data_IF_050694825021
#
_entry.id   IF_050694825021
#
_cell.length_a   1.000
_cell.length_b   1.000
_cell.length_c   1.000
_cell.angle_alpha   90.00
_cell.angle_beta   90.00
_cell.angle_gamma   90.00
#
_symmetry.space_group_name_H-M   'P 1'
#
loop_
_entity.id
_entity.type
_entity.pdbx_description
1 polymer ?
#
# COMPACT_ATOMS: atom_id res chain seq x y z
N UNK A 1 -7.32 6.65 15.19
CA UNK A 1 -6.31 7.87 15.69
C UNK A 1 -7.07 9.32 16.10
N UNK A 2 -6.77 9.01 17.71
CA UNK A 2 -7.31 10.42 18.36
C UNK A 2 -6.53 11.79 18.11
N UNK A 3 -5.85 12.03 17.02
CA UNK A 3 -5.10 13.10 16.81
C UNK A 3 -5.33 14.09 15.95
N UNK A 4 -5.81 15.50 16.24
CA UNK A 4 -6.88 16.53 15.94
C UNK A 4 -5.89 17.13 15.69
N UNK A 5 -5.68 17.75 14.10
CA UNK A 5 -4.42 18.81 13.74
C UNK A 5 -5.00 20.16 14.48
N UNK A 6 -4.26 20.80 15.27
CA UNK A 6 -4.40 22.19 16.48
C UNK A 6 -4.73 21.87 17.73
N UNK A 7 -5.35 20.70 17.77
CA UNK A 7 -6.11 20.27 19.27
C UNK A 7 -5.25 19.17 20.07
N UNK A 8 -4.45 19.00 19.05
CA UNK A 8 -3.66 17.08 19.51
C UNK A 8 -4.19 16.09 19.85
N UNK A 9 -3.87 15.35 20.82
CA UNK A 9 -4.33 13.85 21.38
C UNK A 9 -5.78 13.93 22.24
N UNK A 10 -6.99 14.31 21.38
CA UNK A 10 -8.75 14.47 22.32
C UNK A 10 -9.40 13.20 21.91
N UNK A 11 -8.94 12.26 22.87
CA UNK A 11 -10.13 10.97 22.66
C UNK A 11 -11.91 11.24 22.79
N UNK A 12 -11.92 12.63 23.70
CA UNK A 12 -12.80 12.48 24.19
C UNK A 12 -14.04 13.24 22.76
N UNK A 13 -13.18 14.73 22.23
CA UNK A 13 -14.17 15.20 20.93
C UNK A 13 -14.20 13.65 19.89
N UNK A 14 -13.01 12.62 19.58
CA UNK A 14 -13.35 11.56 18.89
C UNK A 14 -14.34 10.51 19.48
N UNK A 15 -14.55 10.49 20.56
CA UNK A 15 -15.73 9.53 20.92
C UNK A 15 -16.98 10.25 20.73
N UNK A 16 -17.26 11.50 20.98
CA UNK A 16 -18.46 12.42 21.02
C UNK A 16 -18.65 12.24 19.45
N UNK A 17 -17.98 12.35 18.20
CA UNK A 17 -17.96 12.42 16.77
C UNK A 17 -18.45 11.12 16.54
N UNK A 18 -18.21 10.15 16.57
CA UNK A 18 -19.01 8.82 16.27
C UNK A 18 -19.91 7.86 17.53
N UNK A 19 -20.28 9.35 18.50
CA UNK A 19 -21.43 8.95 18.92
C UNK A 19 -23.09 8.29 18.14
N UNK A 20 -23.48 7.32 18.85
CA UNK A 20 -24.68 6.93 18.19
C UNK A 20 -25.82 8.20 18.14
N UNK A 21 -25.64 9.07 18.86
CA UNK A 21 -26.89 9.83 19.25
C UNK A 21 -26.30 11.40 18.93
N UNK A 22 -25.65 11.68 18.10
CA UNK A 22 -24.20 12.37 17.38
C UNK A 22 -24.80 12.56 16.30
N UNK A 23 -25.20 13.70 15.49
CA UNK A 23 -26.30 14.02 14.34
C UNK A 23 -25.36 15.06 13.15
N UNK A 24 -25.25 15.21 11.82
CA UNK A 24 -24.60 15.98 11.23
C UNK A 24 -25.14 17.73 11.54
N UNK A 25 -24.25 18.32 11.96
CA UNK A 25 -24.79 19.61 12.25
C UNK A 25 -24.54 20.09 13.74
N UNK A 26 -24.31 19.32 14.41
CA UNK A 26 -24.56 19.34 15.96
C UNK A 26 -22.93 19.92 16.36
N UNK A 27 -23.05 20.47 17.45
CA UNK A 27 -21.85 21.56 17.96
C UNK A 27 -21.41 21.13 19.61
N UNK A 28 -20.53 20.92 19.24
CA UNK A 28 -19.99 20.85 21.45
C UNK A 28 -19.05 21.62 21.30
N UNK A 29 -19.08 22.03 22.90
CA UNK A 29 -17.69 22.89 23.36
C UNK A 29 -17.00 21.42 24.33
N UNK A 30 -15.79 21.39 23.93
CA UNK A 30 -14.84 20.71 24.49
C UNK A 30 -13.85 21.44 25.68
N UNK A 31 -13.29 20.82 26.81
CA UNK A 31 -11.80 21.74 27.15
C UNK A 31 -11.06 20.87 27.21
N UNK A 32 -10.05 21.60 26.54
CA UNK A 32 -8.51 21.34 26.05
C UNK A 32 -7.52 21.39 27.33
N UNK A 33 -6.06 21.34 26.97
CA UNK A 33 -5.30 21.82 28.09
C UNK A 33 -4.87 23.21 28.11
N UNK A 34 -5.25 24.14 26.68
CA UNK A 34 -4.65 25.16 26.91
C UNK A 34 -5.93 25.97 26.32
N UNK A 35 -7.32 25.76 27.17
CA UNK A 35 -8.29 26.05 26.95
C UNK A 35 -9.78 25.62 26.27
N UNK A 36 -10.71 25.90 25.43
CA UNK A 36 -11.43 25.48 24.98
C UNK A 36 -11.41 25.66 23.36
N UNK A 37 -12.20 24.24 22.68
CA UNK A 37 -12.78 24.04 21.35
C UNK A 37 -14.28 24.01 20.99
N UNK A 38 -14.71 24.47 20.08
CA UNK A 38 -15.99 23.97 19.88
C UNK A 38 -15.89 23.31 18.29
N UNK A 39 -16.58 22.54 18.60
CA UNK A 39 -16.47 21.27 17.24
C UNK A 39 -18.14 21.08 16.65
N UNK A 40 -18.00 20.88 15.65
CA UNK A 40 -19.23 20.96 14.77
C UNK A 40 -19.03 19.85 13.78
N UNK A 41 -20.04 18.78 13.81
CA UNK A 41 -19.83 17.43 13.17
C UNK A 41 -20.35 17.64 11.79
N UNK A 42 -19.34 17.55 10.91
CA UNK A 42 -19.59 18.61 9.48
C UNK A 42 -20.57 17.14 8.78
N UNK A 43 -19.74 16.04 8.62
CA UNK A 43 -20.70 14.83 7.85
C UNK A 43 -20.44 13.41 8.56
N UNK A 44 -21.41 12.61 8.37
CA UNK A 44 -21.04 11.12 8.80
C UNK A 44 -21.06 10.05 7.32
N UNK A 45 -19.71 9.56 7.14
CA UNK A 45 -19.72 8.68 6.41
C UNK A 45 -19.81 7.41 6.89
N UNK A 46 -20.95 6.15 6.46
CA UNK A 46 -20.90 4.95 6.85
C UNK A 46 -20.09 4.28 6.41
N UNK A 47 -19.88 3.49 6.74
CA UNK A 47 -19.19 2.10 6.38
C UNK A 47 -19.80 1.09 5.06
N UNK A 48 -18.84 1.23 3.89
CA UNK A 48 -19.32 0.97 2.56
C UNK A 48 -18.07 1.41 1.93
N UNK A 49 -18.84 1.17 0.38
CA UNK A 49 -18.15 1.47 -0.95
C UNK A 49 -18.19 2.96 -0.62
N UNK A 50 -16.56 3.98 -0.64
CA UNK A 50 -16.92 5.20 -1.03
C UNK A 50 -17.90 6.14 -2.17
N UNK A 51 -18.35 7.02 -2.07
CA UNK A 51 -19.19 8.04 -3.21
C UNK A 51 -18.54 7.76 -4.64
N UNK A 52 -18.49 7.67 -4.88
CA UNK A 52 -17.69 8.60 -6.43
C UNK A 52 -17.10 9.63 -6.63
N UNK A 53 -17.96 10.68 -6.14
CA UNK A 53 -17.41 11.76 -6.02
C UNK A 53 -16.13 12.07 -5.15
N UNK A 54 -16.11 10.69 -3.63
CA UNK A 54 -15.20 11.18 -2.48
C UNK A 54 -13.72 10.14 -3.12
N UNK A 55 -13.89 9.60 -3.95
CA UNK A 55 -13.47 8.43 -4.54
C UNK A 55 -12.69 8.60 -5.64
N UNK A 56 -13.25 9.92 -6.47
CA UNK A 56 -12.38 9.99 -7.39
C UNK A 56 -10.92 10.87 -7.23
N UNK A 57 -10.70 11.37 -6.22
CA UNK A 57 -9.32 12.11 -6.33
C UNK A 57 -8.59 11.05 -5.59
N UNK A 58 -8.85 10.00 -5.91
CA UNK A 58 -8.14 8.72 -4.76
C UNK A 58 -7.47 8.14 -6.49
N UNK A 59 -8.76 7.72 -7.28
CA UNK A 59 -9.14 6.78 -8.37
C UNK A 59 -8.56 7.36 -9.53
N UNK A 60 -9.40 8.75 -9.88
CA UNK A 60 -8.59 9.49 -11.00
C UNK A 60 -6.99 9.19 -12.21
N UNK A 61 -6.30 9.25 -11.02
CA UNK A 61 -4.77 9.10 -11.13
C UNK A 61 -4.73 8.01 -11.67
N UNK A 62 -4.83 6.92 -11.05
CA UNK A 62 -4.59 5.64 -11.52
C UNK A 62 -5.09 5.14 -12.65
N UNK A 63 -6.55 5.45 -12.75
CA UNK A 63 -6.86 5.22 -14.09
C UNK A 63 -7.23 5.97 -15.22
N UNK A 64 -6.16 7.29 -15.18
CA UNK A 64 -5.36 7.87 -15.79
C UNK A 64 -4.19 7.22 -16.55
N UNK A 65 -3.25 6.78 -15.46
CA UNK A 65 -2.19 6.01 -15.83
C UNK A 65 -2.20 4.43 -16.44
N UNK A 66 -3.49 4.15 -16.12
CA UNK A 66 -4.35 2.53 -16.77
C UNK A 66 -4.55 3.09 -18.17
N UNK A 67 -4.98 3.88 -18.61
CA UNK A 67 -5.32 4.56 -19.75
C UNK A 67 -4.62 4.76 -20.33
N UNK A 68 -3.28 5.56 -19.89
CA UNK A 68 -2.10 5.72 -21.13
C UNK A 68 -1.39 4.75 -20.99
N UNK A 69 -0.60 3.88 -20.14
CA UNK A 69 -0.83 2.86 -20.24
C UNK A 69 -1.13 2.10 -21.76
N UNK A 70 -2.27 2.07 -21.35
CA UNK A 70 -2.49 1.06 -22.36
C UNK A 70 -2.89 1.89 -24.22
N UNK A 71 -2.94 2.72 -24.07
CA UNK A 71 -1.83 4.02 -25.34
C UNK A 71 -1.17 3.71 -25.52
N UNK A 72 -0.03 3.44 -24.98
CA UNK A 72 1.41 3.19 -24.86
C UNK A 72 1.75 1.97 -25.44
N UNK A 73 1.72 0.64 -25.03
CA UNK A 73 1.11 -0.33 -25.57
C UNK A 73 0.95 -0.97 -26.68
N UNK A 74 -0.33 0.03 -26.95
CA UNK A 74 -1.02 -0.18 -28.34
C UNK A 74 0.19 0.26 -29.72
N UNK A 75 1.07 0.97 -29.23
CA UNK A 75 1.90 1.65 -30.80
C UNK A 75 3.10 0.90 -30.32
N UNK A 76 3.89 0.49 -29.15
CA UNK A 76 4.94 -0.29 -29.33
C UNK A 76 4.67 -2.01 -29.57
N UNK A 77 5.92 -2.60 -30.44
CA UNK A 77 5.11 -4.01 -31.02
C UNK A 77 6.65 -4.56 -31.59
N UNK A 78 6.86 -5.73 -31.26
CA UNK A 78 8.28 -6.49 -31.42
C UNK A 78 9.06 -6.77 -30.52
N UNK A 79 10.12 -7.28 -30.38
CA UNK A 79 10.95 -7.78 -28.97
C UNK A 79 12.23 -7.79 -28.49
N UNK A 80 12.52 -6.88 -30.37
CA UNK A 80 14.15 -5.96 -30.35
C UNK A 80 13.81 -4.49 -29.25
N UNK A 81 14.10 -4.58 -27.78
CA UNK A 81 14.56 -3.58 -26.91
C UNK A 81 15.21 -2.03 -27.91
N UNK A 82 16.33 -2.22 -28.39
CA UNK A 82 17.07 -1.30 -28.81
C UNK A 82 16.11 -0.42 -30.09
N UNK A 83 15.28 -1.19 -30.82
CA UNK A 83 14.14 -0.89 -31.81
C UNK A 83 13.11 0.04 -31.22
N UNK A 84 12.67 -0.87 -30.22
CA UNK A 84 11.52 -0.62 -29.13
C UNK A 84 11.85 1.81 -28.46
N UNK A 85 13.22 0.88 -27.93
CA UNK A 85 13.74 2.12 -27.12
C UNK A 85 13.66 3.62 -27.98
N UNK A 86 14.24 3.13 -29.47
CA UNK A 86 14.69 4.66 -30.28
C UNK A 86 13.47 4.69 -31.00
N UNK A 87 12.54 3.99 -31.01
CA UNK A 87 11.07 4.36 -31.90
C UNK A 87 10.33 5.73 -30.46
N UNK A 88 10.55 5.17 -29.38
CA UNK A 88 9.90 6.07 -28.57
C UNK A 88 10.77 7.06 -27.74
N UNK A 89 12.14 7.33 -28.50
CA UNK A 89 13.13 8.33 -28.12
C UNK A 89 13.54 8.49 -26.89
N UNK A 90 13.45 6.95 -26.05
CA UNK A 90 14.19 6.03 -25.07
C UNK A 90 15.70 5.92 -25.27
N UNK A 91 16.14 5.06 -24.35
CA UNK A 91 17.40 4.43 -23.94
C UNK A 91 17.14 2.90 -23.45
N UNK A 92 17.91 2.01 -23.60
CA UNK A 92 17.97 0.31 -22.83
C UNK A 92 18.71 0.88 -21.69
N UNK A 93 18.15 0.35 -20.47
CA UNK A 93 18.85 0.94 -19.12
C UNK A 93 19.08 -0.20 -18.82
N UNK A 94 20.42 -1.02 -17.96
CA UNK A 94 20.73 -1.47 -17.32
C UNK A 94 20.20 -1.53 -15.83
N UNK A 95 19.52 -2.59 -15.56
CA UNK A 95 19.31 -2.51 -13.69
C UNK A 95 19.79 -3.59 -13.18
N UNK A 96 21.14 -3.89 -12.17
CA UNK A 96 21.51 -4.77 -11.48
C UNK A 96 20.94 -4.71 -10.23
N UNK A 97 21.11 -6.27 -9.49
CA UNK A 97 21.18 -6.96 -8.28
C UNK A 97 19.72 -6.37 -7.62
N UNK A 98 18.50 -6.49 -8.78
CA UNK A 98 17.32 -6.55 -8.16
C UNK A 98 16.52 -8.03 -7.56
N UNK A 99 15.93 -7.56 -6.35
CA UNK A 99 15.39 -8.42 -5.52
C UNK A 99 13.89 -8.54 -5.78
N UNK A 100 13.18 -10.29 -5.16
CA UNK A 100 11.74 -9.91 -5.04
C UNK A 100 11.55 -8.81 -3.58
N UNK A 101 12.22 -9.14 -2.64
CA UNK A 101 12.43 -8.70 -1.77
C UNK A 101 12.06 -7.36 -1.17
N UNK A 102 12.84 -6.15 -2.31
CA UNK A 102 13.07 -4.96 -2.57
C UNK A 102 12.94 -4.72 -4.22
N UNK A 103 11.38 -4.81 -4.42
CA UNK A 103 10.93 -5.18 -6.04
C UNK A 103 11.66 -3.40 -6.78
N UNK A 104 12.24 -2.95 -6.88
CA UNK A 104 12.82 -1.54 -7.08
C UNK A 104 13.53 -1.15 -8.25
N UNK A 105 13.20 -0.79 -9.22
CA UNK A 105 14.24 -0.41 -10.47
C UNK A 105 14.69 1.03 -10.48
N UNK A 106 16.35 0.87 -10.60
CA UNK A 106 17.06 2.21 -11.13
C UNK A 106 16.36 2.94 -12.21
N UNK A 107 15.95 4.25 -11.53
CA UNK A 107 15.91 5.16 -12.03
C UNK A 107 14.29 5.29 -12.02
N UNK A 108 13.38 3.74 -12.09
CA UNK A 108 12.48 3.92 -12.51
C UNK A 108 11.23 3.70 -11.37
N UNK A 109 11.83 3.20 -9.62
CA UNK A 109 11.27 3.09 -8.39
C UNK A 109 10.57 1.71 -8.14
N UNK A 110 10.08 1.98 -7.34
CA UNK A 110 9.40 0.55 -7.05
C UNK A 110 8.19 -0.01 -7.96
N UNK A 111 8.28 -0.90 -8.45
CA UNK A 111 8.13 -1.58 -9.82
C UNK A 111 7.34 -3.36 -9.21
N UNK A 112 6.60 -3.31 -8.59
CA UNK A 112 6.71 -4.69 -7.89
C UNK A 112 6.28 -5.57 -9.29
N UNK A 113 5.06 -5.62 -10.12
CA UNK A 113 4.95 -5.96 -10.98
C UNK A 113 5.98 -6.54 -12.05
N UNK A 114 6.43 -5.29 -12.93
CA UNK A 114 7.76 -5.38 -13.44
C UNK A 114 9.11 -6.85 -13.16
N UNK A 115 9.06 -6.31 -11.95
CA UNK A 115 9.86 -7.40 -11.02
C UNK A 115 9.83 -8.60 -10.96
N UNK A 116 8.60 -8.55 -10.32
CA UNK A 116 7.60 -10.30 -10.57
C UNK A 116 7.68 -10.84 -12.12
N UNK A 117 7.26 -10.20 -13.07
CA UNK A 117 7.44 -10.70 -14.46
C UNK A 117 8.96 -10.83 -15.33
N UNK A 118 9.63 -10.39 -14.31
CA UNK A 118 11.27 -10.05 -14.98
C UNK A 118 11.61 -11.25 -14.31
N UNK A 119 11.37 -11.82 -12.83
CA UNK A 119 11.54 -12.95 -12.07
C UNK A 119 11.11 -14.32 -12.86
N UNK A 120 9.73 -14.16 -13.27
CA UNK A 120 9.40 -15.47 -13.89
C UNK A 120 10.10 -16.14 -15.43
N UNK A 121 10.98 -15.31 -15.36
CA UNK A 121 12.20 -15.58 -17.42
C UNK A 121 13.50 -16.02 -16.71
N UNK A 122 14.07 -16.68 -17.64
CA UNK A 122 15.23 -17.42 -18.15
C UNK A 122 16.18 -16.23 -18.16
N UNK A 123 17.23 -16.67 -18.12
CA UNK A 123 18.62 -16.20 -18.60
C UNK A 123 18.28 -15.68 -20.15
N UNK A 124 18.23 -14.61 -20.95
CA UNK A 124 18.31 -14.46 -22.21
C UNK A 124 16.34 -13.80 -22.51
N UNK A 125 15.61 -14.51 -21.62
CA UNK A 125 14.15 -14.27 -22.08
C UNK A 125 13.83 -12.46 -22.03
N UNK A 126 12.86 -12.43 -22.45
CA UNK A 126 12.13 -11.01 -22.56
C UNK A 126 10.78 -11.08 -22.11
N UNK A 127 10.30 -10.03 -21.52
CA UNK A 127 9.01 -10.27 -20.63
C UNK A 127 7.87 -9.85 -22.20
N UNK A 128 7.00 -9.62 -21.54
CA UNK A 128 6.12 -8.81 -22.90
C UNK A 128 5.92 -7.29 -22.24
N UNK A 129 5.07 -7.04 -22.70
CA UNK A 129 4.77 -5.70 -22.17
C UNK A 129 4.07 -4.89 -20.81
N UNK A 130 4.40 -4.50 -20.00
CA UNK A 130 3.89 -4.50 -18.41
C UNK A 130 3.85 -3.18 -18.50
N UNK A 131 2.61 -2.60 -18.08
CA UNK A 131 2.06 -1.38 -17.34
C UNK A 131 2.57 -1.69 -15.66
N UNK A 132 3.52 -1.15 -15.20
CA UNK A 132 3.95 -0.46 -14.11
C UNK A 132 3.42 0.96 -13.27
N UNK A 133 3.77 1.00 -12.41
CA UNK A 133 3.38 2.06 -11.89
C UNK A 133 3.51 3.07 -12.16
N UNK A 134 5.07 3.51 -12.87
CA UNK A 134 5.29 5.13 -13.36
C UNK A 134 5.54 4.85 -14.69
N UNK A 135 5.26 3.64 -15.56
CA UNK A 135 4.97 3.63 -16.95
C UNK A 135 5.36 2.21 -17.74
N UNK A 136 5.31 2.36 -18.74
CA UNK A 136 5.46 0.76 -19.47
C UNK A 136 6.65 0.16 -19.73
N UNK A 137 6.97 -0.88 -19.30
CA UNK A 137 7.69 -1.71 -19.00
C UNK A 137 8.09 -2.29 -20.02
N UNK A 138 9.59 -2.98 -20.70
CA UNK A 138 9.29 -4.80 -21.28
C UNK A 138 10.86 -4.78 -21.13
N UNK A 139 11.02 -5.49 -20.26
CA UNK A 139 12.71 -6.52 -19.47
C UNK A 139 12.99 -7.36 -20.62
N UNK A 140 14.27 -7.80 -20.54
CA UNK A 140 15.38 -8.81 -20.67
C UNK A 140 16.16 -8.97 -19.88
N UNK A 141 16.14 -10.45 -19.12
CA UNK A 141 16.60 -11.02 -18.49
C UNK A 141 18.11 -11.61 -18.84
N UNK A 142 19.02 -10.64 -18.23
CA UNK A 142 20.29 -11.14 -18.55
C UNK A 142 20.97 -12.05 -17.62
N UNK A 143 20.88 -12.05 -16.93
CA UNK A 143 21.27 -13.05 -15.72
C UNK A 143 20.24 -13.56 -14.99
N UNK A 144 20.38 -14.69 -13.94
CA UNK A 144 19.93 -14.82 -13.06
C UNK A 144 20.90 -15.14 -11.75
N UNK A 145 20.48 -14.41 -10.71
CA UNK A 145 21.58 -15.27 -9.74
C UNK A 145 21.03 -15.85 -8.47
N UNK A 146 21.04 -17.27 -8.69
CA UNK A 146 20.53 -18.21 -7.24
C UNK A 146 21.76 -18.21 -6.46
N UNK A 147 20.85 -17.95 -5.60
CA UNK A 147 21.16 -18.03 -3.74
C UNK A 147 22.05 -19.24 -3.27
N UNK A 148 23.30 -19.35 -2.69
CA UNK A 148 23.89 -20.68 -2.64
C UNK A 148 23.88 -21.51 -2.10
N UNK A 149 23.80 -22.77 -2.25
CA UNK A 149 23.11 -23.65 -1.64
C UNK A 149 23.47 -23.94 -0.34
N UNK A 150 23.10 -23.73 1.05
CA UNK A 150 23.59 -23.98 2.18
C UNK A 150 23.62 -25.60 2.70
N UNK A 151 24.42 -25.72 3.48
CA UNK A 151 24.64 -26.93 3.84
C UNK A 151 23.58 -26.79 5.29
N UNK A 152 23.13 -26.30 5.96
CA UNK A 152 21.72 -26.20 6.82
C UNK A 152 21.17 -25.03 7.01
N UNK A 153 19.91 -24.95 6.68
CA UNK A 153 18.89 -23.69 7.37
C UNK A 153 18.32 -23.57 8.86
N UNK A 154 19.34 -23.83 9.63
CA UNK A 154 18.65 -24.17 11.20
C UNK A 154 18.99 -22.22 11.97
N UNK A 155 20.06 -21.85 11.10
CA UNK A 155 20.05 -20.71 11.64
C UNK A 155 19.03 -20.01 11.16
N UNK A 156 18.17 -20.11 9.93
CA UNK A 156 17.16 -19.20 9.64
C UNK A 156 16.19 -19.78 10.30
N UNK A 157 15.66 -20.98 10.50
CA UNK A 157 14.45 -21.85 11.25
C UNK A 157 14.30 -20.99 12.35
N UNK A 158 15.68 -21.37 13.11
CA UNK A 158 15.62 -20.06 14.32
C UNK A 158 15.25 -18.73 14.73
N UNK A 159 15.85 -18.11 13.52
CA UNK A 159 15.45 -16.53 13.16
C UNK A 159 13.89 -16.27 12.91
N UNK A 160 13.65 -17.48 12.41
CA UNK A 160 11.95 -17.06 11.81
C UNK A 160 11.22 -17.53 13.01
N UNK A 161 11.41 -19.25 13.81
CA UNK A 161 10.55 -19.11 14.86
C UNK A 161 10.61 -18.34 15.86
N UNK A 162 12.37 -17.33 16.28
CA UNK A 162 11.84 -16.49 17.18
C UNK A 162 11.28 -14.70 16.88
N UNK A 163 10.90 -14.90 14.94
CA UNK A 163 10.03 -13.42 14.91
C UNK A 163 8.80 -14.37 15.41
N UNK A 164 8.16 -15.40 14.99
CA UNK A 164 6.83 -16.33 14.60
C UNK A 164 6.44 -15.88 16.23
N UNK A 165 6.72 -16.17 17.18
CA UNK A 165 6.48 -16.25 18.57
C UNK A 165 6.05 -14.93 19.50
N UNK A 166 6.78 -14.05 19.32
CA UNK A 166 5.72 -12.86 19.93
C UNK A 166 5.12 -12.15 19.10
N UNK A 167 4.66 -12.74 17.47
CA UNK A 167 3.58 -12.53 16.60
C UNK A 167 2.19 -13.27 16.90
N UNK A 168 2.77 -14.88 17.24
CA UNK A 168 1.82 -15.28 16.98
C UNK A 168 1.14 -14.97 18.70
N UNK A 169 1.52 -14.72 19.92
CA UNK A 169 0.71 -14.14 20.93
C UNK A 169 0.40 -13.22 20.45
N UNK A 170 0.34 -12.15 19.94
CA UNK A 170 -0.33 -10.93 19.40
C UNK A 170 -1.07 -11.13 18.68
N UNK A 171 -1.18 -12.20 17.27
CA UNK A 171 -2.53 -12.86 17.09
C UNK A 171 -3.39 -13.38 17.27
N UNK A 172 -3.09 -14.57 17.97
CA UNK A 172 -3.80 -14.91 19.44
C UNK A 172 -4.95 -14.13 20.01
N UNK A 173 -4.10 -13.26 20.62
CA UNK A 173 -4.81 -12.51 21.50
C UNK A 173 -6.28 -11.24 20.37
N UNK A 174 -5.36 -10.93 19.08
CA UNK A 174 -6.14 -10.22 18.43
C UNK A 174 -7.13 -11.15 17.74
N UNK A 175 -7.20 -12.25 17.17
CA UNK A 175 -7.86 -13.36 17.30
C UNK A 175 -9.05 -13.73 18.35
N UNK A 176 -8.93 -13.82 19.03
CA UNK A 176 -9.81 -13.81 20.47
C UNK A 176 -10.55 -12.82 20.80
N UNK A 177 -9.85 -11.41 20.66
CA UNK A 177 -10.59 -10.32 20.60
C UNK A 177 -11.64 -9.38 19.53
N UNK A 178 -11.22 -10.35 18.20
CA UNK A 178 -12.06 -10.34 17.04
C UNK A 178 -13.36 -11.12 16.81
N UNK A 179 -13.28 -12.18 17.97
CA UNK A 179 -14.20 -13.22 17.55
C UNK A 179 -15.05 -13.02 19.01
N UNK A 180 -15.01 -12.37 19.91
CA UNK A 180 -15.44 -11.93 20.93
C UNK A 180 -16.40 -10.94 21.14
N UNK A 181 -17.82 -10.93 21.43
CA UNK A 181 -19.04 -9.76 21.43
C UNK A 181 -17.82 -8.91 22.79
N UNK A 182 -17.48 -8.15 22.08
CA UNK A 182 -17.24 -7.41 23.33
C UNK A 182 -17.97 -5.74 24.17
N UNK A 183 -18.81 -5.58 24.34
CA UNK A 183 -19.51 -4.93 25.38
C UNK A 183 -18.70 -3.90 26.12
N UNK A 184 -18.29 -2.32 26.01
CA UNK A 184 -17.37 -1.84 26.90
C UNK A 184 -18.43 -0.65 27.60
N UNK A 185 -18.72 -1.43 28.84
CA UNK A 185 -19.82 -0.25 29.78
C UNK A 185 -18.78 0.71 30.58
N UNK A 186 -17.95 0.87 30.38
CA UNK A 186 -16.82 1.59 31.31
C UNK A 186 -17.31 2.84 31.17
N UNK A 187 -17.77 3.88 30.30
CA UNK A 187 -18.74 4.86 30.26
C UNK A 187 -19.80 5.38 30.99
N UNK A 188 -20.05 4.08 31.61
CA UNK A 188 -21.49 4.30 31.78
C UNK A 188 -21.20 4.67 33.68
N UNK A 189 -19.98 4.33 34.21
CA UNK A 189 -18.75 4.35 35.35
C UNK A 189 -18.07 5.68 35.95
N UNK A 190 -17.62 6.21 34.58
CA UNK A 190 -16.67 6.90 34.50
C UNK A 190 -17.30 8.50 33.96
#
# INVERSE_FOLDING_TARGET
DATIPGVGNNRSIVNWAFGEDVSVGDVKRFSILDGYVVVQLTRKSPKGLMSIAEASSLVMPKLRNAYKAKQIMATISGDDLDAIASSQGSTVQNATAITMAAPTIPGAGAEPEVVGAAFAKAAGETTSLIAGEKGVFKVRVTAVNNAPALENYASFANQLNSAATPAVNTKVYQALKNAAEIEDNRANFF
#
